data_IF_083048999103
#
_entry.id   IF_083048999103
#
_cell.length_a   1.000
_cell.length_b   1.000
_cell.length_c   1.000
_cell.angle_alpha   90.00
_cell.angle_beta   90.00
_cell.angle_gamma   90.00
#
_symmetry.space_group_name_H-M   'P 1'
#
loop_
_entity.id
_entity.type
_entity.pdbx_description
1 polymer ?
#
# COMPACT_ATOMS: atom_id res chain seq x y z
N UNK A 1 13.03 84.27 22.01
CA UNK A 1 12.95 84.00 20.48
C UNK A 1 12.04 83.31 19.81
N UNK A 2 10.73 83.19 20.48
CA UNK A 2 9.66 83.50 19.68
C UNK A 2 8.66 82.46 18.86
N UNK A 3 7.55 82.11 19.09
CA UNK A 3 6.71 81.16 18.31
C UNK A 3 6.38 80.00 18.73
N UNK A 4 5.58 79.54 19.71
CA UNK A 4 4.21 79.74 19.47
C UNK A 4 3.84 79.30 18.03
N UNK A 5 2.90 78.11 17.44
CA UNK A 5 1.89 77.32 18.42
C UNK A 5 0.44 77.04 17.25
N UNK A 6 -0.10 76.19 17.39
CA UNK A 6 -1.48 76.03 16.35
C UNK A 6 -2.07 74.68 17.42
N UNK A 7 -3.06 74.31 18.21
CA UNK A 7 -3.96 73.37 18.48
C UNK A 7 -4.92 73.77 17.51
N UNK A 8 -5.40 72.64 17.09
CA UNK A 8 -6.60 72.50 15.68
C UNK A 8 -7.10 71.19 15.76
N UNK A 9 -7.46 70.43 16.31
CA UNK A 9 -9.35 70.05 16.35
C UNK A 9 -9.91 69.73 14.65
N UNK A 10 -9.99 68.69 14.56
CA UNK A 10 -10.86 68.33 13.35
C UNK A 10 -10.42 66.66 13.63
N UNK A 11 -12.48 65.81 14.55
CA UNK A 11 -13.41 66.45 14.27
C UNK A 11 -13.92 65.52 13.21
N UNK A 12 -14.30 64.35 13.83
CA UNK A 12 -15.27 63.35 12.38
C UNK A 12 -14.85 62.24 11.54
N UNK A 13 -14.34 61.17 11.81
CA UNK A 13 -15.58 60.40 11.04
C UNK A 13 -14.94 58.84 11.68
N UNK A 14 -15.21 58.24 12.47
CA UNK A 14 -15.13 56.72 12.67
C UNK A 14 -16.06 56.33 11.95
N UNK A 15 -15.19 55.99 10.88
CA UNK A 15 -16.16 55.30 9.93
C UNK A 15 -16.01 53.61 10.38
N UNK A 16 -17.18 53.58 11.06
CA UNK A 16 -17.87 51.76 11.80
C UNK A 16 -17.67 51.12 10.31
N UNK A 17 -16.82 50.32 9.98
CA UNK A 17 -16.94 49.27 9.39
C UNK A 17 -17.05 48.27 9.87
N UNK A 18 -18.59 48.48 10.17
CA UNK A 18 -19.33 47.05 10.69
C UNK A 18 -20.09 46.30 9.24
N UNK A 19 -18.84 45.96 8.23
CA UNK A 19 -18.75 45.00 7.43
C UNK A 19 -18.65 43.55 7.93
N UNK A 20 -19.86 43.02 8.19
CA UNK A 20 -19.58 41.62 8.71
C UNK A 20 -19.73 40.83 7.63
N UNK A 21 -18.26 40.72 7.53
CA UNK A 21 -17.87 39.39 6.40
C UNK A 21 -18.23 38.28 7.80
N UNK A 22 -19.78 38.01 7.33
CA UNK A 22 -20.32 36.67 7.27
C UNK A 22 -18.80 35.57 6.80
N UNK A 23 -18.15 35.44 8.00
CA UNK A 23 -17.68 34.09 7.50
C UNK A 23 -18.85 32.97 7.07
N UNK A 24 -19.03 32.70 6.12
CA UNK A 24 -20.13 31.55 5.92
C UNK A 24 -19.05 30.52 6.75
N UNK A 25 -20.12 29.44 7.49
CA UNK A 25 -19.44 29.08 8.24
C UNK A 25 -19.10 27.58 7.33
N UNK A 26 -18.62 26.52 7.42
CA UNK A 26 -18.21 25.42 6.62
C UNK A 26 -19.95 24.97 6.67
N UNK A 27 -20.06 24.58 5.81
CA UNK A 27 -21.70 23.82 5.34
C UNK A 27 -22.09 22.79 6.58
N UNK A 28 -23.06 23.72 7.54
CA UNK A 28 -23.19 22.84 8.99
C UNK A 28 -23.28 21.11 8.30
N UNK A 29 -24.06 21.12 7.31
CA UNK A 29 -24.22 19.56 7.47
C UNK A 29 -22.68 18.46 7.42
N UNK A 30 -21.86 18.88 6.59
CA UNK A 30 -20.69 18.50 6.07
C UNK A 30 -19.90 17.97 7.50
N UNK A 31 -19.82 19.15 8.27
CA UNK A 31 -19.25 19.03 9.80
C UNK A 31 -20.21 17.81 10.50
N UNK A 32 -21.79 17.97 11.03
CA UNK A 32 -22.67 17.04 11.44
C UNK A 32 -22.13 15.48 11.14
N UNK A 33 -22.07 15.07 9.99
CA UNK A 33 -22.00 13.76 9.45
C UNK A 33 -20.46 13.41 9.53
N UNK A 34 -19.46 14.33 9.92
CA UNK A 34 -18.30 13.59 9.93
C UNK A 34 -18.13 13.45 11.57
N UNK A 35 -19.11 14.13 12.51
CA UNK A 35 -18.97 14.42 13.93
C UNK A 35 -19.81 13.07 13.95
N UNK A 36 -20.84 12.73 13.60
CA UNK A 36 -21.44 11.45 13.48
C UNK A 36 -20.65 10.07 13.47
N UNK A 37 -19.71 10.17 12.32
CA UNK A 37 -19.09 8.84 11.93
C UNK A 37 -17.47 9.03 12.56
N UNK A 38 -17.29 9.72 13.65
CA UNK A 38 -16.51 9.80 14.35
C UNK A 38 -17.07 9.21 16.00
N UNK A 39 -18.01 8.74 15.91
CA UNK A 39 -18.53 8.24 17.16
C UNK A 39 -17.88 6.72 16.96
N UNK A 40 -16.89 6.22 18.00
CA UNK A 40 -16.33 4.88 17.92
C UNK A 40 -17.55 3.84 17.86
N UNK A 41 -18.38 3.55 18.42
CA UNK A 41 -19.24 2.95 18.53
C UNK A 41 -20.21 2.66 17.07
N UNK A 42 -20.46 3.75 15.93
CA UNK A 42 -20.96 3.92 15.10
C UNK A 42 -19.77 3.45 13.86
N UNK A 43 -18.68 4.02 14.11
CA UNK A 43 -17.15 3.37 13.29
C UNK A 43 -16.75 1.57 13.66
N UNK A 44 -17.18 1.44 15.13
CA UNK A 44 -17.29 -0.30 15.14
C UNK A 44 -17.76 -0.98 14.26
N UNK A 45 -19.80 -0.52 14.37
CA UNK A 45 -20.38 -1.28 13.59
C UNK A 45 -20.44 -1.11 12.23
N UNK A 46 -19.73 0.25 11.42
CA UNK A 46 -19.68 0.58 10.40
C UNK A 46 -18.30 -0.77 9.78
N UNK A 47 -17.54 -0.92 10.45
CA UNK A 47 -16.34 -1.77 10.23
C UNK A 47 -16.77 -3.17 10.24
N UNK A 48 -17.29 -3.50 11.23
CA UNK A 48 -17.38 -4.80 11.11
C UNK A 48 -18.81 -4.92 9.72
N UNK A 49 -19.39 -4.29 9.51
CA UNK A 49 -20.44 -4.44 8.26
C UNK A 49 -19.68 -4.51 7.58
N UNK A 50 -18.46 -4.08 7.10
CA UNK A 50 -17.19 -3.75 5.69
C UNK A 50 -17.24 -5.71 5.52
N UNK A 51 -17.10 -6.37 7.09
CA UNK A 51 -16.25 -8.14 6.76
C UNK A 51 -17.87 -9.02 5.88
N UNK A 52 -18.78 -7.90 5.57
CA UNK A 52 -20.36 -8.60 5.40
C UNK A 52 -19.88 -8.77 3.89
N UNK A 53 -18.96 -7.68 3.26
CA UNK A 53 -18.41 -7.83 1.76
C UNK A 53 -18.09 -9.24 1.33
N UNK A 54 -16.68 -10.28 1.52
CA UNK A 54 -16.42 -10.95 1.83
C UNK A 54 -17.47 -12.23 1.87
N UNK A 55 -18.38 -11.94 2.46
CA UNK A 55 -19.08 -13.13 3.00
C UNK A 55 -20.42 -12.99 1.73
N UNK A 56 -20.86 -12.12 1.27
CA UNK A 56 -21.68 -11.61 0.23
C UNK A 56 -20.46 -12.27 -1.45
N UNK A 57 -19.79 -12.34 -1.42
CA UNK A 57 -18.44 -12.16 -2.60
C UNK A 57 -18.52 -13.64 -2.99
N UNK A 58 -18.75 -14.42 -1.36
CA UNK A 58 -18.46 -15.83 -1.61
C UNK A 58 -19.84 -16.53 -1.66
N UNK A 59 -20.57 -15.77 -0.99
CA UNK A 59 -22.38 -16.10 -1.62
C UNK A 59 -22.71 -16.05 -3.44
N UNK A 60 -21.99 -15.16 -3.66
CA UNK A 60 -22.95 -14.33 -5.06
C UNK A 60 -22.10 -15.06 -6.00
N UNK A 61 -20.56 -14.80 -6.00
CA UNK A 61 -19.27 -15.81 -6.88
C UNK A 61 -19.77 -17.18 -7.19
N UNK A 62 -19.38 -17.76 -7.92
CA UNK A 62 -18.87 -19.82 -7.83
C UNK A 62 -17.67 -19.94 -7.74
N UNK A 63 -17.22 -20.37 -6.81
CA UNK A 63 -15.72 -20.75 -6.70
C UNK A 63 -14.79 -20.10 -6.50
N UNK A 64 -15.34 -19.25 -5.80
CA UNK A 64 -14.36 -17.69 -5.77
C UNK A 64 -13.23 -18.02 -4.66
N UNK A 65 -12.43 -19.13 -4.23
CA UNK A 65 -11.51 -19.87 -3.08
C UNK A 65 -10.95 -20.71 -3.54
N UNK A 66 -10.54 -20.84 -4.51
CA UNK A 66 -10.33 -22.56 -4.99
C UNK A 66 -8.74 -22.22 -4.66
N UNK A 67 -8.23 -21.59 -4.28
CA UNK A 67 -6.86 -21.33 -4.22
C UNK A 67 -6.31 -21.95 -2.99
N UNK A 68 -5.46 -22.85 -2.94
CA UNK A 68 -4.71 -23.40 -2.05
C UNK A 68 -4.13 -22.33 -0.81
N UNK A 69 -4.72 -22.83 0.69
CA UNK A 69 -3.46 -21.40 1.11
C UNK A 69 -2.05 -22.18 1.14
N UNK A 70 -1.26 -20.36 1.05
CA UNK A 70 0.50 -19.99 1.06
C UNK A 70 0.88 -20.88 -0.55
N UNK A 71 -0.21 -20.90 -1.49
CA UNK A 71 -0.17 -21.53 -3.07
C UNK A 71 1.16 -20.56 -3.65
N UNK A 72 1.08 -19.54 -3.21
CA UNK A 72 1.93 -18.03 -4.07
C UNK A 72 3.43 -18.52 -2.89
N UNK A 73 2.82 -18.01 -1.52
CA UNK A 73 4.60 -18.78 -0.76
C UNK A 73 4.92 -19.87 -1.16
N UNK A 74 4.67 -21.28 -1.64
CA UNK A 74 5.53 -22.47 -2.30
C UNK A 74 5.33 -22.10 -3.55
N UNK A 75 4.80 -21.55 -4.80
CA UNK A 75 5.67 -21.18 -5.65
C UNK A 75 6.93 -20.06 -5.81
N UNK A 76 6.63 -19.18 -5.30
CA UNK A 76 8.18 -17.94 -4.97
C UNK A 76 9.24 -18.97 -4.67
N UNK A 77 8.85 -19.71 -3.65
CA UNK A 77 10.08 -20.60 -2.91
C UNK A 77 10.81 -21.82 -4.12
N UNK A 78 9.73 -22.48 -4.86
CA UNK A 78 10.30 -23.60 -5.66
C UNK A 78 10.73 -22.90 -6.69
N UNK A 79 10.10 -22.02 -7.17
CA UNK A 79 10.63 -21.17 -8.56
C UNK A 79 12.23 -20.63 -8.18
N UNK A 80 12.16 -20.17 -7.00
CA UNK A 80 13.79 -18.98 -6.68
C UNK A 80 14.55 -21.06 -6.30
N UNK A 81 13.91 -22.10 -5.72
CA UNK A 81 15.02 -22.85 -5.49
C UNK A 81 15.76 -23.72 -7.25
N UNK A 82 14.48 -23.46 -8.00
CA UNK A 82 15.24 -23.69 -9.27
C UNK A 82 16.29 -22.98 -10.01
N UNK A 83 15.64 -21.52 -9.84
CA UNK A 83 17.03 -20.52 -10.36
C UNK A 83 18.53 -20.63 -8.88
N UNK A 84 18.44 -20.98 -8.07
CA UNK A 84 19.23 -21.14 -7.11
C UNK A 84 20.01 -22.24 -7.83
N UNK A 85 19.61 -23.52 -8.11
CA UNK A 85 19.96 -24.91 -9.08
C UNK A 85 20.67 -24.72 -10.14
N UNK A 86 20.35 -23.20 -10.64
CA UNK A 86 20.96 -23.00 -12.42
C UNK A 86 20.32 -23.09 -12.90
N UNK A 87 19.09 -23.06 -12.62
CA UNK A 87 18.07 -23.62 -13.82
C UNK A 87 17.13 -21.44 -13.91
N UNK A 88 15.82 -22.34 -14.97
CA UNK A 88 15.24 -20.73 -15.53
C UNK A 88 14.36 -19.93 -13.70
N UNK A 89 14.38 -18.86 -13.99
CA UNK A 89 13.87 -18.22 -12.88
C UNK A 89 12.27 -18.39 -13.68
N UNK A 90 11.70 -17.75 -14.74
CA UNK A 90 10.59 -17.23 -15.54
C UNK A 90 10.39 -19.14 -16.28
N UNK A 91 9.62 -19.84 -16.76
CA UNK A 91 8.87 -20.58 -17.30
C UNK A 91 9.98 -20.87 -19.19
N UNK A 92 10.15 -21.49 -19.86
CA UNK A 92 10.19 -21.94 -21.04
C UNK A 92 8.80 -20.63 -21.97
N UNK A 93 8.19 -21.46 -21.52
CA UNK A 93 6.78 -21.09 -22.51
C UNK A 93 6.39 -19.39 -22.11
N UNK A 94 6.93 -18.76 -21.00
CA UNK A 94 6.49 -17.68 -20.47
C UNK A 94 7.82 -16.28 -21.29
N UNK A 95 8.75 -17.03 -21.77
CA UNK A 95 9.87 -16.36 -22.69
C UNK A 95 9.77 -16.72 -24.28
N UNK A 96 8.98 -18.09 -24.71
CA UNK A 96 9.00 -18.03 -25.86
C UNK A 96 7.39 -17.05 -26.70
N UNK A 97 6.56 -17.21 -25.56
CA UNK A 97 5.35 -16.16 -25.56
C UNK A 97 4.37 -16.62 -26.85
N UNK A 98 3.63 -15.91 -27.78
CA UNK A 98 2.42 -15.57 -26.30
C UNK A 98 1.88 -16.51 -25.33
N UNK A 99 1.39 -16.34 -24.11
CA UNK A 99 0.95 -17.08 -23.00
C UNK A 99 -0.09 -15.99 -22.57
N UNK A 100 -1.34 -17.15 -22.28
CA UNK A 100 -2.53 -16.75 -21.24
C UNK A 100 -2.20 -16.85 -19.57
N UNK A 101 -2.25 -15.69 -19.32
CA UNK A 101 -1.82 -15.98 -17.66
C UNK A 101 -2.29 -16.91 -16.72
N UNK A 102 -1.72 -18.16 -16.09
CA UNK A 102 -2.41 -19.01 -15.59
C UNK A 102 -1.66 -19.21 -13.77
N UNK A 103 -2.57 -19.89 -12.37
CA UNK A 103 -1.69 -19.48 -11.25
C UNK A 103 -0.33 -20.72 -11.44
N UNK A 104 0.61 -20.32 -11.31
CA UNK A 104 1.60 -20.44 -11.42
C UNK A 104 2.92 -19.88 -12.01
N UNK A 105 2.42 -18.94 -12.61
CA UNK A 105 3.09 -17.88 -13.66
C UNK A 105 3.92 -17.03 -12.62
N UNK A 106 5.32 -17.05 -12.58
CA UNK A 106 5.62 -15.94 -12.13
C UNK A 106 6.12 -14.39 -12.83
N UNK A 107 5.64 -13.24 -12.48
CA UNK A 107 5.19 -11.89 -13.39
C UNK A 107 5.56 -10.92 -11.97
N UNK A 108 6.75 -11.34 -11.31
CA UNK A 108 7.73 -10.49 -10.27
C UNK A 108 9.00 -10.14 -11.13
N UNK A 109 10.07 -8.71 -11.23
CA UNK A 109 10.80 -8.47 -11.83
C UNK A 109 11.99 -9.53 -10.83
N UNK A 110 13.29 -9.62 -10.65
CA UNK A 110 14.43 -10.42 -10.81
C UNK A 110 14.56 -9.86 -9.78
N UNK A 111 14.50 -8.49 -9.00
CA UNK A 111 14.90 -8.08 -8.42
C UNK A 111 13.90 -7.97 -6.60
N UNK A 112 13.02 -9.06 -6.61
CA UNK A 112 12.16 -9.57 -6.09
C UNK A 112 12.44 -11.27 -5.36
N UNK A 113 13.97 -11.78 -5.80
CA UNK A 113 14.82 -12.75 -5.79
C UNK A 113 15.05 -12.26 -4.47
N UNK A 114 15.43 -10.88 -3.96
CA UNK A 114 16.54 -10.33 -2.59
C UNK A 114 15.29 -10.40 -1.58
N UNK A 115 14.12 -10.77 -1.62
CA UNK A 115 12.45 -10.95 -0.83
C UNK A 115 12.61 -12.63 -0.92
N UNK A 116 12.77 -13.62 -1.83
CA UNK A 116 12.52 -14.71 -2.13
C UNK A 116 13.83 -15.78 -1.38
N UNK A 117 14.67 -15.50 -2.00
CA UNK A 117 15.97 -16.44 -1.23
C UNK A 117 15.73 -16.82 -0.01
N UNK A 118 15.77 -16.16 0.69
CA UNK A 118 16.11 -16.45 2.34
C UNK A 118 14.93 -17.34 2.88
N UNK A 119 13.50 -17.08 2.59
CA UNK A 119 12.76 -18.39 2.49
C UNK A 119 12.98 -19.53 1.91
N UNK A 120 13.51 -19.24 0.47
CA UNK A 120 13.79 -20.81 -0.78
C UNK A 120 14.87 -21.36 0.05
N UNK A 121 15.73 -20.89 0.88
CA UNK A 121 17.33 -21.36 1.47
C UNK A 121 16.58 -21.84 2.86
N UNK A 122 15.82 -21.42 3.82
CA UNK A 122 15.31 -21.91 4.72
C UNK A 122 14.28 -22.85 4.77
N UNK A 123 14.53 -24.09 3.82
CA UNK A 123 13.85 -25.34 3.71
C UNK A 123 14.10 -26.87 4.50
N UNK A 124 14.58 -26.47 5.47
CA UNK A 124 15.07 -27.72 6.44
C UNK A 124 14.63 -27.42 7.96
N UNK A 125 13.53 -28.36 8.14
CA UNK A 125 13.12 -28.04 9.76
C UNK A 125 14.18 -28.11 10.95
N UNK A 126 14.00 -26.51 11.83
CA UNK A 126 12.70 -26.33 12.05
C UNK A 126 12.44 -25.21 10.86
N UNK A 127 13.52 -24.65 10.60
CA UNK A 127 13.74 -23.26 9.84
C UNK A 127 12.79 -23.21 8.76
N UNK A 128 12.07 -23.96 8.14
CA UNK A 128 11.23 -23.83 7.37
C UNK A 128 10.11 -23.55 7.95
N UNK A 129 9.64 -23.97 9.18
CA UNK A 129 8.43 -23.13 9.74
C UNK A 129 8.44 -22.40 10.11
N UNK A 130 9.63 -21.99 10.39
CA UNK A 130 9.82 -20.39 11.12
C UNK A 130 9.98 -19.39 9.93
N UNK A 131 10.21 -19.74 8.28
CA UNK A 131 10.64 -19.10 7.44
C UNK A 131 9.09 -19.10 6.90
N UNK A 132 8.22 -19.94 6.78
CA UNK A 132 6.57 -19.93 6.60
C UNK A 132 6.35 -18.79 7.45
N UNK A 133 6.06 -18.84 8.79
CA UNK A 133 5.69 -17.94 9.28
C UNK A 133 5.90 -16.54 9.73
N UNK A 134 7.13 -16.64 9.56
CA UNK A 134 7.57 -15.44 9.09
C UNK A 134 7.27 -14.29 7.93
N UNK A 135 6.88 -15.04 6.77
CA UNK A 135 6.59 -14.75 5.23
C UNK A 135 4.93 -13.98 5.92
N UNK A 136 4.40 -14.45 6.40
CA UNK A 136 3.09 -13.32 6.50
C UNK A 136 3.44 -12.62 8.10
N UNK A 137 3.66 -13.40 9.30
CA UNK A 137 3.74 -12.26 10.16
C UNK A 137 4.46 -11.28 10.15
N UNK A 138 5.67 -10.77 9.62
CA UNK A 138 6.37 -9.85 9.09
C UNK A 138 5.73 -8.75 8.81
N UNK A 139 5.30 -9.57 7.37
CA UNK A 139 4.49 -8.02 6.34
C UNK A 139 3.22 -7.47 7.16
N UNK A 140 2.48 -9.03 7.68
CA UNK A 140 0.84 -8.27 8.60
C UNK A 140 1.32 -7.31 9.50
N UNK A 141 2.09 -7.77 10.32
CA UNK A 141 2.78 -6.85 11.83
C UNK A 141 3.52 -5.66 11.73
N UNK A 142 4.24 -5.35 10.30
CA UNK A 142 4.39 -3.78 10.20
C UNK A 142 3.44 -3.08 9.77
N UNK A 143 2.80 -3.72 9.06
CA UNK A 143 0.95 -2.81 8.88
C UNK A 143 0.19 -2.49 9.83
N UNK A 144 0.38 -3.49 11.19
CA UNK A 144 -0.39 -3.33 12.35
C UNK A 144 0.42 -2.47 13.28
N UNK A 145 1.29 -2.82 13.79
CA UNK A 145 2.04 -1.53 14.03
C UNK A 145 2.01 -0.53 13.35
N UNK A 146 2.15 -0.09 11.98
CA UNK A 146 2.36 1.11 11.50
C UNK A 146 0.17 1.87 12.06
N UNK A 147 -0.26 1.01 11.68
CA UNK A 147 -1.37 1.28 11.89
C UNK A 147 -2.22 1.39 13.43
N UNK A 148 -1.40 0.72 13.99
CA UNK A 148 -1.05 1.83 15.87
C UNK A 148 -0.77 2.52 16.19
N UNK A 149 0.72 2.83 15.53
CA UNK A 149 1.40 3.83 16.07
C UNK A 149 0.70 5.55 15.24
N UNK A 150 0.20 5.19 13.87
CA UNK A 150 -0.90 6.23 13.45
C UNK A 150 -2.45 6.72 14.00
N UNK A 151 -2.42 6.20 14.86
CA UNK A 151 -3.68 6.23 15.60
C UNK A 151 -4.91 6.78 14.99
N UNK A 152 -5.23 6.05 13.85
CA UNK A 152 -6.84 6.30 13.34
C UNK A 152 -7.43 7.51 13.82
N UNK A 153 -8.37 8.59 13.48
CA UNK A 153 -9.24 8.63 13.65
C UNK A 153 -10.50 7.11 13.69
N UNK A 154 -11.82 7.23 14.63
CA UNK A 154 -12.64 6.57 14.39
C UNK A 154 -13.06 6.54 13.05
N UNK A 155 -13.41 7.97 12.20
CA UNK A 155 -14.29 7.56 10.78
C UNK A 155 -13.27 6.75 10.06
N UNK A 156 -11.86 6.46 9.96
CA UNK A 156 -11.03 6.26 8.95
C UNK A 156 -11.50 4.25 9.23
N UNK A 157 -11.69 4.07 10.50
CA UNK A 157 -11.68 2.64 10.62
C UNK A 157 -12.25 2.19 9.54
N UNK A 158 -13.64 2.15 9.32
CA UNK A 158 -14.58 2.04 8.24
C UNK A 158 -13.49 1.45 7.22
N UNK A 159 -12.80 2.68 6.24
CA UNK A 159 -12.51 2.44 5.40
C UNK A 159 -10.70 1.36 5.23
N UNK A 160 -10.28 1.66 6.46
CA UNK A 160 -9.32 0.61 6.30
C UNK A 160 -9.94 -1.15 6.41
N UNK A 161 -11.16 -0.98 7.46
CA UNK A 161 -11.70 -2.51 6.65
C UNK A 161 -12.27 -2.69 5.81
N UNK A 162 -12.00 -1.90 5.89
CA UNK A 162 -13.21 -2.04 3.24
C UNK A 162 -11.92 -2.23 3.06
N UNK A 163 -10.72 -1.80 2.95
CA UNK A 163 -9.40 -1.91 2.18
C UNK A 163 -8.69 -4.20 2.03
N UNK A 164 -9.19 -3.66 4.14
CA UNK A 164 -8.86 -5.18 4.76
C UNK A 164 -9.76 -6.50 3.80
N UNK A 165 -10.74 -6.13 3.97
CA UNK A 165 -12.16 -6.92 3.92
C UNK A 165 -12.10 -7.20 2.33
N UNK A 166 -11.56 -6.94 1.39
CA UNK A 166 -12.33 -6.38 0.17
C UNK A 166 -11.16 -7.78 -0.25
N UNK A 167 -12.02 -9.24 -1.10
CA UNK A 167 -11.92 -9.90 -1.41
C UNK A 167 -10.47 -10.65 -2.40
N UNK A 168 -9.80 -9.73 -3.09
CA UNK A 168 -8.27 -9.64 -2.86
C UNK A 168 -7.35 -9.13 -2.20
N UNK A 169 -7.75 -8.24 -1.29
CA UNK A 169 -7.29 -8.30 -0.36
C UNK A 169 -6.71 -9.60 0.46
N UNK A 170 -7.62 -10.22 1.25
CA UNK A 170 -8.15 -11.57 1.68
C UNK A 170 -7.60 -12.76 1.05
N UNK A 171 -7.50 -12.67 -0.48
CA UNK A 171 -6.79 -14.07 -1.00
C UNK A 171 -5.74 -13.34 -1.29
N UNK A 172 -5.13 -12.56 -1.35
CA UNK A 172 -3.84 -12.73 -2.01
C UNK A 172 -3.27 -12.72 -0.33
N UNK A 173 -3.33 -12.28 1.29
CA UNK A 173 -3.51 -12.47 2.13
C UNK A 173 -2.88 -13.91 2.34
N UNK A 174 -4.13 -15.28 2.06
CA UNK A 174 -4.52 -16.28 2.33
C UNK A 174 -3.56 -17.09 1.38
N UNK A 175 -3.27 -16.98 0.12
CA UNK A 175 -2.37 -17.25 -1.01
C UNK A 175 -0.82 -16.83 -0.51
N UNK A 176 -0.45 -15.87 0.32
CA UNK A 176 0.80 -15.86 0.65
C UNK A 176 1.69 -15.20 -0.47
N UNK A 177 0.81 -13.98 -1.13
CA UNK A 177 1.71 -13.53 -2.25
C UNK A 177 2.11 -12.20 -2.35
N UNK A 178 3.61 -12.37 -2.55
CA UNK A 178 4.30 -11.29 -2.33
C UNK A 178 3.94 -9.77 -2.06
N UNK A 179 2.91 -9.90 -2.98
CA UNK A 179 2.41 -8.24 -2.81
C UNK A 179 1.70 -7.69 -1.12
N UNK A 180 1.96 -8.46 -0.33
CA UNK A 180 1.82 -8.22 1.20
C UNK A 180 2.60 -7.42 1.62
N UNK A 181 4.31 -7.71 1.28
CA UNK A 181 5.57 -7.40 1.30
C UNK A 181 5.52 -5.60 0.39
N UNK A 182 4.49 -5.43 -0.38
CA UNK A 182 4.60 -4.38 -0.72
C UNK A 182 3.78 -3.20 -0.10
N UNK A 183 2.86 -3.93 0.65
CA UNK A 183 1.81 -3.71 1.80
C UNK A 183 3.15 -3.12 2.49
N UNK A 184 3.22 -4.01 3.03
CA UNK A 184 4.39 -3.20 4.17
C UNK A 184 5.51 -2.17 3.85
N UNK A 185 5.62 -2.35 3.19
CA UNK A 185 6.99 -1.53 2.42
C UNK A 185 5.94 -0.01 1.84
N UNK A 186 5.04 -0.13 1.91
CA UNK A 186 3.88 1.18 1.95
C UNK A 186 4.06 1.34 2.72
N UNK A 187 3.15 0.46 4.41
CA UNK A 187 3.17 1.27 5.63
C UNK A 187 4.41 1.66 6.30
N UNK A 188 5.87 1.30 5.72
CA UNK A 188 6.78 2.21 6.34
C UNK A 188 6.80 3.27 5.60
N UNK A 189 6.65 3.17 4.48
CA UNK A 189 6.67 4.53 3.61
C UNK A 189 5.77 5.68 4.43
N UNK A 190 4.83 5.59 4.98
CA UNK A 190 3.93 6.45 5.49
C UNK A 190 4.29 6.82 6.80
N UNK A 191 5.01 5.84 7.53
CA UNK A 191 5.40 6.59 9.09
C UNK A 191 6.44 7.01 9.25
N UNK A 192 6.41 8.35 9.96
CA UNK A 192 7.83 9.01 10.17
C UNK A 192 7.94 10.15 9.06
N UNK A 193 9.16 10.95 9.03
CA UNK A 193 9.60 11.78 7.88
C UNK A 193 10.46 10.80 6.74
N UNK A 194 10.73 9.57 7.14
CA UNK A 194 11.93 8.77 5.79
C UNK A 194 10.42 8.45 4.60
N UNK A 195 10.72 8.55 3.58
CA UNK A 195 9.83 8.06 2.50
C UNK A 195 10.66 6.77 1.64
N UNK A 196 11.50 6.55 2.21
CA UNK A 196 12.63 5.80 1.40
C UNK A 196 12.21 4.09 0.79
N UNK A 197 10.80 3.68 1.73
CA UNK A 197 10.64 2.66 1.36
C UNK A 197 9.74 2.58 0.61
N UNK A 198 9.16 3.46 0.06
CA UNK A 198 8.38 4.05 -0.98
C UNK A 198 8.59 3.14 -2.52
N UNK A 199 9.15 3.37 -2.63
CA UNK A 199 10.47 2.67 -3.88
C UNK A 199 9.72 1.20 -4.14
N UNK A 200 10.40 0.56 -3.00
CA UNK A 200 9.89 -1.30 -3.14
C UNK A 200 8.73 -1.20 -2.84
N UNK A 201 7.63 -0.71 -3.42
CA UNK A 201 6.42 -1.11 -4.16
C UNK A 201 6.46 -1.63 -5.51
N UNK A 202 7.54 -0.92 -6.14
CA UNK A 202 7.86 -1.80 -7.21
C UNK A 202 8.56 -2.81 -7.96
N UNK A 203 8.40 -3.55 -6.58
CA UNK A 203 8.82 -5.28 -6.52
C UNK A 203 7.46 -5.71 -7.13
N UNK A 204 6.28 -4.71 -7.13
CA UNK A 204 5.25 -4.52 -8.46
C UNK A 204 4.47 -3.53 -8.72
N UNK A 205 5.25 -3.79 -10.39
CA UNK A 205 5.69 -2.52 -11.05
C UNK A 205 4.36 -1.79 -11.68
N UNK A 206 2.97 -3.04 -11.95
CA UNK A 206 1.89 -2.32 -11.61
C UNK A 206 1.03 -1.51 -10.92
N UNK A 207 1.62 -1.61 -9.58
CA UNK A 207 1.38 -0.40 -8.54
C UNK A 207 2.33 0.73 -8.21
N UNK A 208 3.15 1.16 -9.53
CA UNK A 208 3.75 2.15 -9.51
C UNK A 208 3.13 3.40 -8.93
N UNK A 209 1.87 3.79 -8.92
CA UNK A 209 1.34 4.82 -8.62
C UNK A 209 1.45 5.30 -6.75
N UNK A 210 1.16 3.50 -6.24
CA UNK A 210 2.10 4.11 -5.10
C UNK A 210 3.30 4.17 -4.23
N UNK A 211 4.26 3.85 -5.27
CA UNK A 211 5.74 4.06 -5.30
C UNK A 211 5.79 5.53 -5.12
N UNK A 212 4.74 6.00 -5.72
CA UNK A 212 5.51 8.19 -5.72
C UNK A 212 4.82 8.75 -4.61
N UNK A 213 4.60 7.58 -3.36
CA UNK A 213 4.63 8.68 -1.97
C UNK A 213 5.31 8.99 -1.57
N UNK A 214 5.20 10.58 -1.59
CA UNK A 214 6.71 11.25 -1.55
C UNK A 214 7.93 11.14 -1.90
N UNK A 215 7.57 10.86 -3.65
CA UNK A 215 8.83 11.23 -4.28
C UNK A 215 9.25 12.53 -4.40
N UNK A 216 9.23 13.44 -3.68
CA UNK A 216 9.75 15.21 -3.73
C UNK A 216 10.80 15.20 -2.23
N UNK A 217 10.80 14.24 -1.51
CA UNK A 217 11.51 14.23 -0.21
C UNK A 217 12.90 13.18 -0.61
N UNK A 218 13.76 14.08 -0.38
CA UNK A 218 15.80 13.27 -0.39
C UNK A 218 15.82 11.42 -0.13
N UNK A 219 14.73 11.47 0.82
CA UNK A 219 14.97 10.04 1.54
C UNK A 219 14.14 9.00 0.32
N UNK A 220 13.03 9.11 -0.57
CA UNK A 220 12.81 8.72 -1.75
C UNK A 220 13.69 8.17 -2.71
N UNK A 221 14.33 9.09 -3.07
CA UNK A 221 15.53 9.07 -3.95
C UNK A 221 16.57 7.87 -3.47
N UNK A 222 16.79 8.16 -2.18
CA UNK A 222 17.80 7.20 -1.44
C UNK A 222 17.34 5.67 -1.52
N UNK A 223 15.95 5.54 -1.21
CA UNK A 223 15.15 4.26 -1.59
C UNK A 223 15.15 3.84 -2.81
N UNK A 224 15.06 4.75 -4.14
CA UNK A 224 15.24 4.25 -5.55
C UNK A 224 16.75 4.03 -5.51
N UNK A 225 17.53 4.77 -5.06
CA UNK A 225 18.90 4.44 -5.29
C UNK A 225 19.11 3.19 -4.87
N UNK A 226 18.73 2.93 -3.57
CA UNK A 226 19.26 1.56 -3.56
C UNK A 226 18.70 0.20 -4.12
N UNK A 227 16.98 0.36 -4.53
CA UNK A 227 15.93 -0.32 -5.32
C UNK A 227 17.25 -0.69 -6.91
N UNK A 228 17.70 0.41 -7.09
CA UNK A 228 18.73 0.31 -8.34
C UNK A 228 19.59 -0.51 -8.33
N UNK A 229 20.30 -0.43 -7.24
CA UNK A 229 21.38 -1.04 -6.73
C UNK A 229 21.46 -2.54 -6.37
N UNK A 230 20.36 -2.86 -6.06
CA UNK A 230 20.08 -3.89 -5.63
C UNK A 230 19.41 -4.91 -6.83
N UNK A 231 18.80 -4.01 -8.03
CA UNK A 231 18.71 -4.37 -9.18
C UNK A 231 19.51 -4.76 -10.56
N UNK A 232 20.65 -4.52 -10.12
CA UNK A 232 21.54 -4.71 -10.72
C UNK A 232 22.43 -5.72 -10.77
N UNK A 233 22.65 -7.34 -9.68
CA UNK A 233 23.34 -7.93 -9.76
C UNK A 233 22.45 -8.98 -11.29
N UNK A 234 21.26 -8.98 -11.19
CA UNK A 234 20.24 -9.95 -11.92
C UNK A 234 20.68 -9.46 -13.41
N UNK A 235 21.39 -8.55 -14.23
CA UNK A 235 21.93 -8.26 -15.57
C UNK A 235 20.78 -8.62 -16.35
N UNK A 236 21.05 -9.71 -17.19
CA UNK A 236 20.13 -10.79 -18.41
C UNK A 236 18.98 -10.66 -18.03
N UNK A 237 18.54 -11.36 -16.55
CA UNK A 237 17.19 -12.15 -15.98
C UNK A 237 16.23 -10.51 -16.25
N UNK A 238 16.34 -9.35 -16.02
CA UNK A 238 15.85 -8.17 -16.20
C UNK A 238 14.81 -8.72 -17.81
N UNK A 239 15.65 -8.95 -19.16
CA UNK A 239 15.36 -9.08 -20.34
C UNK A 239 14.34 -10.59 -20.21
N UNK A 240 15.15 -11.16 -19.66
CA UNK A 240 13.93 -12.37 -19.62
C UNK A 240 12.34 -11.91 -18.52
N UNK A 241 12.24 -11.06 -17.63
CA UNK A 241 10.75 -10.48 -17.10
C UNK A 241 10.66 -9.86 -18.12
N UNK A 242 10.93 -8.55 -18.99
CA UNK A 242 10.55 -8.10 -19.94
C UNK A 242 9.80 -8.77 -20.84
N UNK A 243 10.20 -9.92 -21.24
CA UNK A 243 9.96 -10.85 -22.50
C UNK A 243 8.57 -11.71 -21.95
N UNK A 244 8.66 -12.09 -20.75
CA UNK A 244 7.85 -12.59 -19.73
C UNK A 244 6.56 -11.86 -19.46
N UNK A 245 6.63 -10.83 -19.15
CA UNK A 245 5.48 -9.67 -18.95
C UNK A 245 4.98 -8.89 -20.65
N UNK A 246 5.65 -9.00 -21.47
CA UNK A 246 5.29 -8.87 -23.52
C UNK A 246 4.28 -9.74 -23.82
N UNK A 247 5.15 -11.10 -23.50
CA UNK A 247 4.21 -12.16 -24.05
C UNK A 247 3.19 -12.79 -23.12
N UNK A 248 2.32 -11.80 -22.44
CA UNK A 248 2.02 -12.37 -21.45
C UNK A 248 0.17 -11.73 -21.93
N UNK A 249 -0.50 -12.71 -21.78
CA UNK A 249 -2.38 -12.40 -22.14
C UNK A 249 -2.76 -12.38 -21.27
N UNK A 250 -4.26 -11.49 -21.10
CA UNK A 250 -5.24 -11.60 -20.06
C UNK A 250 -4.93 -10.38 -18.74
N UNK A 251 -3.70 -10.14 -18.20
CA UNK A 251 -3.27 -9.26 -17.50
C UNK A 251 -3.42 -7.96 -18.55
N UNK A 252 -2.88 -7.51 -18.80
CA UNK A 252 -2.22 -5.97 -19.42
C UNK A 252 -1.98 -5.07 -17.97
N UNK A 253 -2.04 -3.71 -18.29
CA UNK A 253 -0.75 -3.15 -17.10
C UNK A 253 -1.78 -2.56 -16.01
N UNK A 254 -2.89 -3.20 -15.89
CA UNK A 254 -3.97 -3.02 -15.03
C UNK A 254 -3.91 -4.30 -14.27
N UNK A 255 -3.48 -5.09 -14.97
CA UNK A 255 -3.80 -6.60 -13.95
C UNK A 255 -4.18 -6.61 -12.18
N UNK A 256 -3.19 -5.93 -12.14
CA UNK A 256 -2.82 -5.48 -10.72
C UNK A 256 -4.23 -4.42 -10.30
N UNK A 257 -4.71 -3.96 -10.83
CA UNK A 257 -5.67 -2.60 -10.13
C UNK A 257 -6.45 -3.14 -8.88
N UNK A 258 -7.19 -4.57 -8.72
CA UNK A 258 -7.94 -5.09 -7.86
C UNK A 258 -7.01 -5.24 -6.52
N UNK A 259 -5.69 -5.26 -6.83
CA UNK A 259 -4.36 -4.78 -5.66
C UNK A 259 -4.48 -3.86 -5.06
N UNK A 260 -4.63 -2.74 -5.65
CA UNK A 260 -4.92 -1.01 -5.03
C UNK A 260 -5.68 -1.24 -3.37
N UNK A 261 -6.62 -1.48 -3.10
CA UNK A 261 -7.39 -2.16 -1.90
C UNK A 261 -5.88 -2.33 -0.37
N UNK A 262 -4.98 -3.27 -0.82
CA UNK A 262 -4.17 -3.85 -0.56
C UNK A 262 -2.99 -2.50 0.33
N UNK A 263 -2.74 -1.56 -0.96
CA UNK A 263 -1.78 -0.75 -0.51
C UNK A 263 -2.10 0.76 0.15
N UNK A 264 -3.54 0.74 -0.29
CA UNK A 264 -4.71 1.99 0.34
C UNK A 264 -4.45 1.66 1.70
N UNK A 265 -4.76 0.55 2.34
CA UNK A 265 -5.04 0.40 3.31
C UNK A 265 -3.54 1.48 4.85
N UNK A 266 -2.84 1.34 4.27
CA UNK A 266 -1.52 2.20 5.02
C UNK A 266 -1.50 3.78 5.02
N UNK A 267 -2.09 3.68 3.75
CA UNK A 267 -2.09 5.49 3.07
C UNK A 267 -3.42 5.99 3.78
N UNK A 268 -4.91 5.15 3.48
CA UNK A 268 -5.94 5.47 4.45
C UNK A 268 -5.75 5.64 5.67
N UNK A 269 -5.30 4.99 6.70
CA UNK A 269 -5.02 5.41 7.98
C UNK A 269 -3.75 6.23 8.24
N UNK A 270 -2.77 6.62 7.29
CA UNK A 270 -2.05 8.04 7.43
C UNK A 270 -2.83 9.06 7.26
N UNK A 271 -3.65 9.39 6.28
CA UNK A 271 -4.32 10.16 5.95
C UNK A 271 -5.52 10.62 6.70
N UNK A 272 -5.79 9.33 7.63
CA UNK A 272 -6.71 10.33 8.94
C UNK A 272 -6.35 9.52 10.08
N UNK A 273 -4.70 9.86 9.53
CA UNK A 273 -4.45 10.06 11.67
C UNK A 273 -4.57 10.85 12.38
N UNK A 274 -4.91 10.98 13.48
CA UNK A 274 -4.54 11.86 14.37
C UNK A 274 -3.17 12.55 14.65
N UNK A 275 -3.36 14.13 14.14
CA UNK A 275 -1.99 14.62 14.24
C UNK A 275 -2.26 15.52 15.81
N UNK A 276 -1.15 14.86 16.58
CA UNK A 276 -0.68 15.29 18.19
C UNK A 276 -0.76 16.98 17.73
N UNK A 277 -1.35 17.67 18.78
CA UNK A 277 -1.68 19.33 18.96
C UNK A 277 0.51 19.37 19.47
#
# INVERSE_FOLDING_TARGET
>A
MFRDGIRGMDGRMRVMWSGGLSTSSPSSRGAQVRDLLDRPALAAVLSIAAFAIPVLFVALVPHPLEQPFGVDFQLYREVTNRWLGGGSFYESYQLAGPYEIRAGDVLYPPVALWLFVPFAVASAAPWSVVAAVAWWVIPLGVVAATVAVLRPRPLVWPLIALCLANPTTLLKIWTGNPVIWSMAAMALAVVGASRAAAPFVLLKPSLAPFALFGVRRRSWWLGLAVLIALSLPFGALWGDWVASVVNSRGGGLLYSSLEAPILALPVVAWAGRRRHG
#
